data_IF_533539235964
#
_entry.id   IF_533539235964
#
_cell.length_a   1.000
_cell.length_b   1.000
_cell.length_c   1.000
_cell.angle_alpha   90.00
_cell.angle_beta   90.00
_cell.angle_gamma   90.00
#
_symmetry.space_group_name_H-M   'P 1'
#
loop_
_entity.id
_entity.type
_entity.pdbx_description
1 polymer ?
#
# COMPACT_ATOMS: atom_id res chain seq x y z
N UNK A 1 -7.28 -46.32 -62.13
CA UNK A 1 -6.98 -46.43 -60.75
C UNK A 1 -6.04 -44.94 -60.12
N UNK A 2 -6.52 -43.84 -60.23
CA UNK A 2 -7.53 -43.01 -59.18
C UNK A 2 -6.50 -43.03 -57.89
N UNK A 3 -6.05 -41.65 -57.82
CA UNK A 3 -5.68 -40.44 -56.18
C UNK A 3 -4.52 -40.69 -56.12
N UNK A 4 -3.66 -39.59 -56.53
CA UNK A 4 -2.37 -38.61 -56.09
C UNK A 4 -2.63 -37.18 -56.48
N UNK A 5 -3.53 -36.51 -55.99
CA UNK A 5 -3.25 -35.11 -56.29
C UNK A 5 -4.83 -35.17 -54.95
N UNK A 6 -4.43 -33.74 -53.98
CA UNK A 6 -4.78 -33.17 -52.84
C UNK A 6 -4.62 -33.58 -51.65
N UNK A 7 -3.24 -32.99 -51.51
CA UNK A 7 -2.97 -33.03 -50.07
C UNK A 7 -2.29 -31.65 -49.63
N UNK A 8 -1.87 -31.40 -50.74
CA UNK A 8 -0.83 -29.90 -50.72
C UNK A 8 -1.34 -28.78 -51.09
N UNK A 9 -2.72 -28.88 -50.85
CA UNK A 9 -3.26 -27.65 -51.46
C UNK A 9 -4.02 -26.78 -49.81
N UNK A 10 -4.59 -28.09 -49.22
CA UNK A 10 -4.55 -27.64 -47.77
C UNK A 10 -4.47 -26.83 -46.65
N UNK A 11 -3.16 -26.94 -46.59
CA UNK A 11 -2.49 -25.78 -45.25
C UNK A 11 -2.47 -24.03 -45.72
N UNK A 12 -2.84 -23.79 -47.15
CA UNK A 12 -1.87 -22.00 -47.36
C UNK A 12 -3.39 -21.66 -47.05
N UNK A 13 -4.47 -21.79 -45.81
CA UNK A 13 -5.86 -20.66 -45.77
C UNK A 13 -6.20 -20.61 -44.31
N UNK A 14 -5.24 -20.76 -43.53
CA UNK A 14 -5.60 -21.37 -41.88
C UNK A 14 -4.64 -20.22 -41.26
N UNK A 15 -3.91 -19.76 -41.23
CA UNK A 15 -2.72 -19.35 -40.40
C UNK A 15 -2.63 -17.90 -40.30
N UNK A 16 -3.83 -17.04 -40.87
CA UNK A 16 -3.39 -15.49 -40.77
C UNK A 16 -4.71 -14.85 -39.75
N UNK A 17 -5.54 -15.74 -39.93
CA UNK A 17 -6.97 -14.65 -38.75
C UNK A 17 -6.77 -15.20 -37.49
N UNK A 18 -6.08 -16.28 -36.68
CA UNK A 18 -5.28 -16.60 -34.90
C UNK A 18 -4.94 -15.61 -34.57
N UNK A 19 -3.50 -15.00 -35.82
CA UNK A 19 -2.75 -14.46 -34.92
C UNK A 19 -3.19 -12.77 -34.98
N UNK A 20 -3.88 -12.25 -36.17
CA UNK A 20 -4.09 -11.05 -35.75
C UNK A 20 -5.26 -10.80 -35.06
N UNK A 21 -6.20 -11.92 -34.69
CA UNK A 21 -6.74 -11.37 -33.27
C UNK A 21 -6.19 -11.23 -32.23
N UNK A 22 -5.28 -12.37 -31.91
CA UNK A 22 -4.59 -12.28 -30.79
C UNK A 22 -3.57 -11.04 -30.50
N UNK A 23 -2.98 -10.12 -31.76
CA UNK A 23 -2.45 -9.03 -31.51
C UNK A 23 -3.64 -7.90 -31.26
N UNK A 24 -4.65 -7.64 -31.75
CA UNK A 24 -5.26 -6.99 -31.46
C UNK A 24 -6.27 -7.24 -30.41
N UNK A 25 -6.22 -8.17 -29.33
CA UNK A 25 -6.58 -8.33 -28.13
C UNK A 25 -5.37 -7.80 -27.12
N UNK A 26 -4.14 -8.21 -27.38
CA UNK A 26 -3.02 -7.56 -26.73
C UNK A 26 -3.17 -5.85 -26.93
N UNK A 27 -2.83 -5.39 -28.32
CA UNK A 27 -3.49 -3.94 -28.29
C UNK A 27 -4.77 -3.74 -27.81
N UNK A 28 -5.35 -3.87 -27.31
CA UNK A 28 -6.99 -3.56 -26.71
C UNK A 28 -6.40 -3.53 -24.90
N UNK A 29 -6.21 -4.34 -24.61
CA UNK A 29 -5.60 -4.71 -23.56
C UNK A 29 -4.42 -3.38 -22.81
N UNK A 30 -3.15 -3.32 -24.04
CA UNK A 30 -2.59 -2.69 -23.49
C UNK A 30 -2.86 -0.67 -23.58
N UNK A 31 -4.02 -0.41 -24.30
CA UNK A 31 -4.36 0.67 -24.49
C UNK A 31 -5.32 0.79 -23.20
N UNK A 32 -6.24 0.34 -22.80
CA UNK A 32 -6.80 -0.26 -21.23
C UNK A 32 -5.87 0.33 -20.37
N UNK A 33 -4.42 -0.26 -19.92
CA UNK A 33 -3.42 -0.21 -18.94
C UNK A 33 -2.94 1.43 -19.27
N UNK A 34 -3.08 1.68 -20.04
CA UNK A 34 -2.25 2.81 -20.48
C UNK A 34 -3.48 4.19 -20.37
N UNK A 35 -4.46 3.96 -20.64
CA UNK A 35 -5.71 4.95 -20.25
C UNK A 35 -5.94 4.86 -18.63
N UNK A 36 -5.18 3.90 -17.76
CA UNK A 36 -5.39 3.66 -16.48
C UNK A 36 -4.59 4.67 -15.82
N UNK A 37 -3.62 4.54 -16.29
CA UNK A 37 -2.24 5.44 -15.91
C UNK A 37 -2.54 6.58 -16.59
N UNK A 38 -3.33 7.20 -17.42
CA UNK A 38 -3.41 8.63 -17.43
C UNK A 38 -4.25 8.94 -17.17
N UNK A 39 -5.57 8.52 -16.60
CA UNK A 39 -6.13 9.38 -15.36
C UNK A 39 -5.42 9.41 -14.02
N UNK A 40 -4.20 8.60 -13.67
CA UNK A 40 -3.30 8.87 -12.30
C UNK A 40 -2.53 10.35 -13.01
N UNK A 41 -2.51 10.08 -13.74
CA UNK A 41 -1.40 11.71 -13.92
C UNK A 41 -2.09 12.71 -14.08
N UNK A 42 -3.32 12.88 -14.88
CA UNK A 42 -4.10 14.17 -14.57
C UNK A 42 -4.91 14.52 -13.95
N UNK A 43 -4.56 13.71 -12.56
CA UNK A 43 -4.84 14.19 -11.55
C UNK A 43 -4.21 14.45 -10.58
N UNK A 44 -3.26 14.23 -10.99
CA UNK A 44 -1.35 14.64 -10.15
C UNK A 44 -1.21 16.22 -10.83
N UNK A 45 -2.00 16.50 -11.96
CA UNK A 45 -1.20 17.66 -12.68
C UNK A 45 -2.11 18.77 -12.27
N UNK A 46 -3.46 18.88 -11.74
CA UNK A 46 -4.78 19.15 -11.43
C UNK A 46 -4.25 19.88 -9.94
N UNK A 47 -3.45 19.22 -9.10
CA UNK A 47 -3.55 18.97 -8.08
C UNK A 47 -2.48 20.34 -8.00
N UNK A 48 -1.02 19.88 -8.92
CA UNK A 48 -0.30 21.28 -9.25
C UNK A 48 -0.25 22.46 -9.99
N UNK A 49 -1.70 22.61 -10.95
CA UNK A 49 -2.14 23.59 -11.39
C UNK A 49 -2.89 24.68 -10.43
N UNK A 50 -3.50 24.20 -9.46
CA UNK A 50 -4.62 25.05 -8.21
C UNK A 50 -3.35 25.67 -7.55
N UNK A 51 -2.29 25.53 -7.89
CA UNK A 51 -0.95 26.21 -6.31
C UNK A 51 -0.03 26.84 -6.90
N UNK A 52 -0.59 27.80 -8.50
CA UNK A 52 0.50 28.06 -9.33
C UNK A 52 -0.23 29.75 -9.43
N UNK A 53 -1.95 29.54 -9.54
CA UNK A 53 -2.13 30.86 -9.52
C UNK A 53 -2.29 31.75 -8.41
N UNK A 54 -1.70 32.54 -7.98
CA UNK A 54 -2.50 33.98 -6.91
C UNK A 54 -2.12 34.07 -4.92
N UNK A 55 -1.56 34.58 -4.73
CA UNK A 55 -1.70 34.91 -3.23
C UNK A 55 -1.00 34.46 -2.29
N UNK A 56 0.03 35.35 -1.86
CA UNK A 56 1.06 35.04 -0.65
C UNK A 56 1.01 33.55 -0.22
N UNK A 57 2.30 33.09 -0.09
CA UNK A 57 2.50 31.70 0.08
C UNK A 57 2.87 31.94 2.05
N UNK A 58 1.85 31.90 2.92
CA UNK A 58 2.13 31.92 4.14
C UNK A 58 2.91 30.81 4.04
N UNK A 59 4.64 31.13 4.45
CA UNK A 59 5.23 29.13 4.15
C UNK A 59 4.15 28.59 5.44
N UNK A 60 3.71 27.46 5.01
CA UNK A 60 3.11 26.77 5.96
C UNK A 60 4.40 25.66 6.20
N UNK A 61 4.79 25.48 7.56
CA UNK A 61 5.21 24.95 8.21
C UNK A 61 5.09 23.45 8.48
N UNK A 62 5.25 22.42 7.55
CA UNK A 62 4.54 21.34 8.30
C UNK A 62 5.62 20.11 8.88
N UNK A 63 5.81 20.06 10.76
CA UNK A 63 6.48 19.82 11.22
C UNK A 63 5.70 18.21 12.10
N UNK A 64 6.69 17.56 11.71
CA UNK A 64 6.43 16.06 12.30
C UNK A 64 6.28 16.25 14.11
N UNK A 65 5.65 15.77 14.49
CA UNK A 65 5.48 15.63 16.25
C UNK A 65 5.62 14.16 16.59
N UNK A 66 6.59 13.56 16.75
CA UNK A 66 6.32 11.84 17.43
C UNK A 66 5.08 11.98 18.44
N UNK A 67 4.72 10.72 18.32
CA UNK A 67 4.12 10.25 19.44
C UNK A 67 4.98 10.32 20.31
N UNK A 68 4.34 10.36 22.06
CA UNK A 68 4.83 10.09 22.98
C UNK A 68 4.72 8.71 23.68
N UNK A 69 6.12 8.22 24.37
CA UNK A 69 6.31 7.22 25.88
C UNK A 69 4.43 6.73 26.07
N UNK A 70 3.40 7.89 26.11
CA UNK A 70 2.48 8.00 27.20
C UNK A 70 1.18 7.35 25.90
N UNK A 71 1.39 7.76 24.88
CA UNK A 71 0.53 7.69 23.90
C UNK A 71 0.41 6.14 23.28
N UNK A 72 1.63 5.49 23.58
CA UNK A 72 2.03 4.28 23.27
C UNK A 72 1.94 3.72 24.21
N UNK A 73 1.58 3.84 25.19
CA UNK A 73 1.47 2.49 26.06
C UNK A 73 -0.22 2.98 26.29
N UNK A 74 -0.99 3.96 26.13
CA UNK A 74 -2.50 3.43 26.22
C UNK A 74 -2.98 3.11 25.06
N UNK A 75 -2.00 3.34 23.76
CA UNK A 75 -2.57 2.71 22.40
C UNK A 75 -2.40 0.81 23.01
N UNK A 76 -1.33 0.49 23.70
CA UNK A 76 -0.92 -1.25 24.21
C UNK A 76 -2.32 -1.44 24.49
N UNK A 77 -2.61 -0.80 25.68
CA UNK A 77 -3.65 -0.83 26.79
C UNK A 77 -4.99 -1.15 26.17
N UNK A 78 -5.06 -0.36 25.24
CA UNK A 78 -6.60 -0.22 24.48
C UNK A 78 -6.48 -1.54 24.12
N UNK A 79 -5.54 -1.50 22.99
CA UNK A 79 -5.57 -3.03 21.83
C UNK A 79 -5.55 -4.50 22.52
N UNK A 80 -4.39 -4.47 23.32
CA UNK A 80 -4.09 -5.74 24.29
C UNK A 80 -5.71 -6.24 24.93
N UNK A 81 -6.64 -5.13 24.89
CA UNK A 81 -7.90 -5.88 25.20
C UNK A 81 -8.97 -6.41 24.67
N UNK A 82 -8.43 -5.80 23.25
CA UNK A 82 -9.39 -5.84 22.30
C UNK A 82 -8.92 -7.36 21.19
N UNK A 83 -7.41 -7.51 21.43
CA UNK A 83 -7.07 -8.59 21.00
C UNK A 83 -6.02 -9.26 21.85
N UNK A 84 -6.37 -10.13 22.49
CA UNK A 84 -6.08 -10.81 23.76
C UNK A 84 -4.94 -11.42 22.81
N UNK A 85 -4.99 -12.13 21.62
CA UNK A 85 -4.00 -13.26 20.77
C UNK A 85 -3.07 -12.58 20.25
N UNK A 86 -2.88 -11.18 21.03
CA UNK A 86 -1.53 -10.48 19.81
C UNK A 86 -1.04 -9.83 21.12
N UNK A 87 0.16 -9.62 21.00
CA UNK A 87 0.91 -8.90 21.86
C UNK A 87 1.45 -7.79 21.28
N UNK A 88 1.07 -6.61 22.25
CA UNK A 88 1.83 -5.78 22.07
C UNK A 88 2.49 -5.35 22.94
N UNK A 89 3.64 -4.36 22.79
CA UNK A 89 4.23 -3.82 23.90
C UNK A 89 5.07 -2.49 23.43
N UNK A 90 4.95 -1.67 24.21
CA UNK A 90 5.14 -0.14 23.91
C UNK A 90 6.62 -0.28 24.54
N UNK A 91 7.22 0.77 23.14
CA UNK A 91 8.79 1.01 23.84
C UNK A 91 8.78 2.88 23.27
N UNK A 92 9.70 3.11 23.84
CA UNK A 92 10.25 4.54 23.98
C UNK A 92 9.43 6.02 22.94
N UNK A 93 9.26 5.16 21.78
CA UNK A 93 9.29 5.74 20.46
C UNK A 93 8.98 5.08 19.44
N UNK A 94 7.98 3.34 20.19
CA UNK A 94 7.48 2.74 19.28
C UNK A 94 6.30 1.69 19.83
N UNK A 95 5.96 0.95 18.83
CA UNK A 95 4.72 0.07 19.65
C UNK A 95 5.09 -1.39 18.59
N UNK A 96 5.60 -2.18 19.17
CA UNK A 96 5.98 -3.29 18.80
C UNK A 96 4.58 -4.51 18.95
N UNK A 97 4.08 -5.16 17.13
CA UNK A 97 2.85 -5.76 17.64
C UNK A 97 3.48 -7.50 17.20
N UNK A 98 3.24 -8.34 17.58
CA UNK A 98 4.06 -9.86 17.40
C UNK A 98 2.36 -10.90 17.29
N UNK A 99 2.51 -12.08 16.86
CA UNK A 99 2.12 -13.57 17.34
C UNK A 99 2.85 -14.68 16.93
N UNK A 100 3.14 -16.00 17.89
CA UNK A 100 3.86 -16.54 18.08
C UNK A 100 3.54 -17.82 16.88
N UNK A 101 2.20 -17.76 16.00
CA UNK A 101 2.01 -18.70 15.34
C UNK A 101 1.46 -18.20 14.05
N UNK A 102 2.02 -19.25 12.86
CA UNK A 102 1.74 -18.94 11.31
C UNK A 102 0.07 -18.60 11.34
N UNK A 103 -0.67 -19.19 11.90
CA UNK A 103 -2.07 -19.63 11.82
C UNK A 103 -2.47 -18.23 12.18
N UNK A 104 -2.14 -17.55 13.50
CA UNK A 104 -2.19 -16.31 13.58
C UNK A 104 -2.29 -15.10 12.81
N UNK A 105 -1.92 -14.95 11.44
CA UNK A 105 -1.51 -14.14 10.43
C UNK A 105 -3.16 -12.97 10.41
N UNK A 106 -4.08 -13.72 10.37
CA UNK A 106 -5.01 -12.91 10.42
C UNK A 106 -5.50 -11.81 11.49
N UNK A 107 -4.66 -11.95 12.50
CA UNK A 107 -5.35 -11.52 14.03
C UNK A 107 -3.95 -10.12 14.12
N UNK A 108 -2.47 -10.63 13.41
CA UNK A 108 -1.74 -10.10 13.01
C UNK A 108 -1.75 -8.86 12.32
N UNK A 109 -2.69 -9.07 11.44
CA UNK A 109 -2.83 -8.03 10.41
C UNK A 109 -4.20 -6.90 10.84
N UNK A 110 -5.15 -7.52 11.41
CA UNK A 110 -6.09 -6.69 12.16
C UNK A 110 -5.59 -5.71 13.07
N UNK A 111 -4.53 -6.43 14.16
CA UNK A 111 -3.91 -5.86 15.22
C UNK A 111 -3.30 -4.47 14.74
N UNK A 112 -2.21 -4.17 13.76
CA UNK A 112 -1.63 -3.66 12.40
C UNK A 112 -2.66 -2.66 12.54
N UNK A 113 -3.99 -2.70 11.49
CA UNK A 113 -5.05 -2.07 11.10
C UNK A 113 -5.48 -1.05 12.21
N UNK A 114 -5.62 -1.98 13.72
CA UNK A 114 -6.31 -1.35 14.94
C UNK A 114 -5.43 -0.60 15.65
N UNK A 115 -4.11 -0.33 15.53
CA UNK A 115 -2.98 -0.01 15.47
C UNK A 115 -2.68 1.73 14.43
N UNK A 116 -3.28 1.59 13.87
CA UNK A 116 -2.88 2.80 12.40
C UNK A 116 -4.10 3.31 13.05
N UNK A 117 -5.35 2.83 12.88
CA UNK A 117 -6.69 3.38 13.49
C UNK A 117 -6.76 4.47 14.71
N UNK A 118 -5.84 3.80 15.79
CA UNK A 118 -5.80 4.39 17.21
C UNK A 118 -5.95 5.34 17.44
N UNK A 119 -5.16 6.43 16.94
CA UNK A 119 -4.84 7.69 16.68
C UNK A 119 -5.50 8.53 15.72
N UNK A 120 -6.49 8.98 15.44
CA UNK A 120 -7.29 9.71 14.38
C UNK A 120 -6.51 10.64 13.45
N UNK A 121 -5.23 11.45 13.58
CA UNK A 121 -4.04 12.41 13.39
C UNK A 121 -3.06 11.76 13.23
N UNK A 122 -2.60 10.47 13.50
CA UNK A 122 -1.34 9.90 13.19
C UNK A 122 -0.79 9.23 12.16
N UNK A 123 0.30 9.78 11.46
CA UNK A 123 0.81 8.72 10.15
C UNK A 123 1.95 7.77 11.16
N UNK A 124 1.62 6.44 10.04
CA UNK A 124 2.73 5.77 11.05
C UNK A 124 3.49 5.09 9.73
N UNK A 125 4.64 5.01 10.11
CA UNK A 125 5.77 4.30 10.03
C UNK A 125 6.59 2.76 10.23
N UNK A 126 6.51 1.90 9.58
CA UNK A 126 6.88 0.68 9.57
C UNK A 126 8.73 0.54 9.98
N UNK A 127 8.94 0.76 11.16
CA UNK A 127 10.63 0.37 11.75
C UNK A 127 10.78 -0.50 10.97
N UNK A 128 10.41 -1.60 11.27
CA UNK A 128 10.79 -3.29 11.13
C UNK A 128 9.48 -4.12 10.84
N UNK A 129 9.79 -4.47 10.17
CA UNK A 129 8.84 -6.25 10.12
C UNK A 129 9.45 -7.57 9.25
N UNK A 130 8.86 -8.34 10.12
CA UNK A 130 9.57 -10.08 9.90
C UNK A 130 8.45 -10.88 10.23
N UNK A 131 8.01 -11.22 9.29
CA UNK A 131 6.85 -12.58 8.84
C UNK A 131 7.27 -14.10 8.65
N UNK A 132 7.14 -14.72 9.36
CA UNK A 132 7.30 -16.08 8.71
C UNK A 132 8.26 -16.91 9.54
N UNK A 133 8.67 -18.26 9.62
CA UNK A 133 9.71 -19.23 10.35
C UNK A 133 10.93 -18.26 10.50
N UNK A 134 11.22 -17.96 9.39
CA UNK A 134 13.05 -16.97 9.56
C UNK A 134 13.05 -16.24 10.50
N UNK A 135 11.63 -15.73 11.20
CA UNK A 135 11.96 -14.65 12.04
C UNK A 135 11.94 -15.26 13.32
N UNK A 136 12.16 -16.22 13.89
CA UNK A 136 12.84 -16.88 15.12
C UNK A 136 11.30 -16.62 16.29
N UNK A 137 11.00 -17.02 17.05
CA UNK A 137 9.50 -16.75 17.79
C UNK A 137 9.51 -15.84 18.72
N UNK A 138 8.57 -14.59 18.15
CA UNK A 138 7.10 -14.65 17.50
C UNK A 138 7.27 -14.71 15.78
N UNK A 139 6.56 -15.44 15.10
CA UNK A 139 6.34 -15.93 14.27
C UNK A 139 6.45 -14.21 13.09
N UNK A 140 5.32 -13.21 13.50
CA UNK A 140 5.38 -12.47 12.69
C UNK A 140 5.31 -11.29 14.02
N UNK A 141 6.23 -10.31 14.03
CA UNK A 141 6.58 -9.40 13.84
C UNK A 141 6.68 -7.86 13.61
N UNK A 142 5.75 -6.64 13.74
CA UNK A 142 6.45 -5.61 13.38
C UNK A 142 6.28 -4.64 14.34
N UNK A 143 7.41 -3.49 13.86
CA UNK A 143 7.45 -2.12 14.85
C UNK A 143 7.15 -0.79 14.32
N UNK A 144 6.07 -0.48 14.62
CA UNK A 144 5.32 0.78 14.03
C UNK A 144 5.96 2.19 14.83
N UNK A 145 6.37 2.87 14.53
CA UNK A 145 6.66 4.55 14.72
C UNK A 145 5.17 5.35 14.22
N UNK A 146 4.77 6.23 15.06
CA UNK A 146 3.98 7.20 14.83
C UNK A 146 4.50 8.84 15.32
N UNK A 147 3.76 9.41 14.38
CA UNK A 147 3.80 10.72 14.44
C UNK A 147 2.82 11.66 13.80
N UNK A 148 1.94 12.73 15.10
CA UNK A 148 1.06 13.35 14.39
C UNK A 148 2.01 14.51 13.24
N UNK A 149 1.12 15.14 12.15
CA UNK A 149 1.59 16.60 11.29
C UNK A 149 0.56 17.53 12.00
N UNK A 150 1.84 18.48 12.64
CA UNK A 150 1.43 20.00 12.52
C UNK A 150 1.54 20.77 11.50
N UNK A 151 0.42 21.47 11.50
CA UNK A 151 0.60 22.61 10.48
C UNK A 151 0.67 23.69 11.17
N UNK A 152 2.31 24.57 11.11
CA UNK A 152 1.82 26.14 11.75
C UNK A 152 2.22 26.95 10.73
N UNK A 153 1.15 28.25 10.77
CA UNK A 153 1.19 29.13 9.69
C UNK A 153 2.30 30.41 10.47
N UNK A 154 3.37 30.37 10.05
CA UNK A 154 4.15 32.10 10.09
C UNK A 154 3.22 32.63 9.88
N UNK A 155 2.58 33.83 10.58
CA UNK A 155 2.32 35.39 10.67
C UNK A 155 3.56 36.00 10.33
N UNK A 156 3.64 36.82 9.53
CA UNK A 156 4.78 37.42 9.30
C UNK A 156 5.18 38.38 10.14
N UNK A 157 6.03 38.43 10.56
CA UNK A 157 6.48 39.67 11.72
C UNK A 157 7.09 40.68 10.34
#
# INVERSE_FOLDING_TARGET
>A
MRKIGNIVNAVKRADAVPVTVFLWSIALVLTLVLSLQARRTFFALREYASVASEESISLIEVTKVALSSRDYQWIKERLAAAHPDVLFEAQADSIRVSVGSVRDYEKFRNALYSVMESVRDARWEVASLCAGEACSTPVYRAELKGYAVRITSKAGQ
#
